data_IF_865686431461
#
_entry.id   IF_865686431461
#
_cell.length_a   1.000
_cell.length_b   1.000
_cell.length_c   1.000
_cell.angle_alpha   90.00
_cell.angle_beta   90.00
_cell.angle_gamma   90.00
#
_symmetry.space_group_name_H-M   'P 1'
#
loop_
_entity.id
_entity.type
_entity.pdbx_description
1 polymer ?
#
# COMPACT_ATOMS: atom_id res chain seq x y z
N UNK A 1 10.19 -15.22 -0.49
CA UNK A 1 9.17 -14.50 0.24
C UNK A 1 9.28 -13.22 0.85
N UNK A 2 10.50 -12.29 1.13
CA UNK A 2 10.95 -10.99 1.20
C UNK A 2 11.01 -10.41 0.41
N UNK A 3 11.14 -10.68 -0.98
CA UNK A 3 10.92 -9.88 -2.24
C UNK A 3 9.51 -9.53 -1.92
N UNK A 4 9.03 -10.81 -2.73
CA UNK A 4 7.33 -10.33 -2.77
C UNK A 4 6.93 -9.44 -1.71
N UNK A 5 6.59 -9.64 -0.44
CA UNK A 5 6.58 -8.94 0.35
C UNK A 5 6.84 -7.43 0.23
N UNK A 6 8.24 -7.23 -0.29
CA UNK A 6 8.37 -5.63 -0.77
C UNK A 6 7.82 -5.09 -1.46
N UNK A 7 7.06 -6.49 -2.43
CA UNK A 7 6.42 -5.37 -3.84
C UNK A 7 5.49 -5.31 -3.55
N UNK A 8 5.12 -6.44 -2.68
CA UNK A 8 3.30 -6.04 -2.30
C UNK A 8 2.87 -4.67 -1.62
N UNK A 9 4.15 -5.11 -0.54
CA UNK A 9 3.39 -3.56 0.47
C UNK A 9 4.56 -2.19 -0.34
N UNK A 10 4.98 -2.06 -0.96
CA UNK A 10 5.80 -1.38 -1.44
C UNK A 10 5.31 -0.64 -3.02
N UNK A 11 5.16 -1.58 -4.01
CA UNK A 11 4.71 -1.90 -5.19
C UNK A 11 3.58 -1.48 -5.90
N UNK A 12 2.83 -2.69 -5.70
CA UNK A 12 1.67 -3.14 -5.69
C UNK A 12 0.82 -2.08 -5.77
N UNK A 13 -0.26 -1.68 -6.52
CA UNK A 13 -1.08 -0.59 -6.25
C UNK A 13 -2.55 -1.21 -5.98
N UNK A 14 -3.07 -0.91 -5.53
CA UNK A 14 -4.55 -1.66 -5.07
C UNK A 14 -5.80 -0.74 -5.78
N UNK A 15 -5.87 -1.98 -6.67
CA UNK A 15 -7.05 -0.66 -7.76
C UNK A 15 -8.69 -0.23 -6.79
N UNK A 16 -8.95 -0.99 -5.87
CA UNK A 16 -10.17 -0.92 -5.43
C UNK A 16 -9.65 0.31 -4.25
N UNK A 17 -8.50 0.89 -3.77
CA UNK A 17 -8.41 1.69 -2.95
C UNK A 17 -7.34 2.88 -3.35
N UNK A 18 -7.77 3.24 -4.58
CA UNK A 18 -7.35 4.50 -5.12
C UNK A 18 -6.28 4.69 -5.61
N UNK A 19 -5.44 3.17 -6.12
CA UNK A 19 -4.76 3.20 -6.58
C UNK A 19 -3.45 3.61 -6.00
N UNK A 20 -3.66 3.49 -4.47
CA UNK A 20 -2.52 3.06 -3.28
C UNK A 20 -1.93 1.82 -3.17
N UNK A 21 -0.52 2.08 -3.10
CA UNK A 21 0.14 1.14 -2.52
C UNK A 21 -0.38 0.49 -0.56
N UNK A 22 -0.16 -0.73 -0.10
CA UNK A 22 -0.72 -0.97 1.06
C UNK A 22 -0.29 0.24 2.14
N UNK A 23 1.36 0.26 2.00
CA UNK A 23 1.56 1.61 2.63
C UNK A 23 1.30 3.01 2.65
N UNK A 24 1.17 3.39 1.42
CA UNK A 24 0.73 4.48 1.02
C UNK A 24 -0.94 4.53 1.37
N UNK A 25 -1.90 3.58 1.30
CA UNK A 25 -3.06 3.73 1.43
C UNK A 25 -2.87 3.29 3.60
N UNK A 26 -2.26 2.77 4.11
CA UNK A 26 -2.29 3.20 5.55
C UNK A 26 -1.62 4.18 5.97
N UNK A 27 -0.52 4.69 5.71
CA UNK A 27 -0.21 6.24 5.98
C UNK A 27 -1.78 7.54 5.74
N UNK A 28 -2.54 7.31 4.37
CA UNK A 28 -3.28 8.37 4.20
C UNK A 28 -4.61 8.05 5.17
N UNK A 29 -5.40 6.46 5.83
CA UNK A 29 -6.03 6.03 6.88
C UNK A 29 -5.14 6.69 8.30
N UNK A 30 -4.05 7.20 8.30
CA UNK A 30 -3.59 7.69 9.69
C UNK A 30 -3.42 9.42 9.39
N UNK A 31 -3.31 9.28 8.68
CA UNK A 31 -3.43 11.08 8.79
C UNK A 31 -5.00 11.90 8.09
N UNK A 32 -5.76 10.67 8.57
CA UNK A 32 -7.19 10.89 8.45
C UNK A 32 -8.10 10.69 9.57
N UNK A 33 -6.59 10.11 11.09
CA UNK A 33 -7.61 10.09 12.02
C UNK A 33 -6.97 11.38 13.50
#
# INVERSE_FOLDING_TARGET
IEEYMRYYNQERKQWEKKKMTPVEYRNHLLAHV
#
